data_IF_030968961043
#
_entry.id   IF_030968961043
#
_cell.length_a   1.000
_cell.length_b   1.000
_cell.length_c   1.000
_cell.angle_alpha   90.00
_cell.angle_beta   90.00
_cell.angle_gamma   90.00
#
_symmetry.space_group_name_H-M   'P 1'
#
loop_
_entity.id
_entity.type
_entity.pdbx_description
1 polymer ?
#
# COMPACT_ATOMS: atom_id res chain seq x y z
N UNK A 1 -17.48 31.12 -37.86
CA UNK A 1 -18.75 30.55 -36.65
C UNK A 1 -19.59 31.26 -36.52
N UNK A 2 -19.80 32.52 -36.99
CA UNK A 2 -21.01 33.54 -36.22
C UNK A 2 -22.44 33.02 -37.20
N UNK A 3 -22.07 32.84 -38.54
CA UNK A 3 -23.32 32.41 -39.29
C UNK A 3 -23.96 31.34 -39.38
N UNK A 4 -24.05 30.56 -38.34
CA UNK A 4 -25.06 28.85 -37.56
C UNK A 4 -25.83 29.63 -36.37
N UNK A 5 -25.47 30.64 -36.10
CA UNK A 5 -26.01 31.04 -34.47
C UNK A 5 -27.30 32.20 -34.99
N UNK A 6 -27.58 32.74 -35.95
CA UNK A 6 -28.67 33.62 -36.46
C UNK A 6 -28.73 34.74 -34.91
N UNK A 7 -27.86 35.43 -35.01
CA UNK A 7 -28.17 36.30 -34.07
C UNK A 7 -28.81 37.35 -34.06
N UNK A 8 -28.92 37.73 -32.83
CA UNK A 8 -30.60 38.32 -32.62
C UNK A 8 -30.01 40.29 -31.80
N UNK A 9 -30.70 41.03 -32.39
CA UNK A 9 -30.01 42.45 -31.95
C UNK A 9 -31.52 42.81 -30.68
N UNK A 10 -30.81 43.19 -29.30
CA UNK A 10 -31.65 43.61 -28.48
C UNK A 10 -32.11 45.24 -28.94
N UNK A 11 -33.44 45.55 -28.39
CA UNK A 11 -33.66 47.21 -28.70
C UNK A 11 -32.99 48.01 -27.72
N UNK A 12 -31.60 47.50 -27.01
CA UNK A 12 -30.46 48.57 -26.28
C UNK A 12 -29.42 48.53 -27.41
N UNK A 13 -29.26 47.45 -28.64
CA UNK A 13 -28.30 47.19 -29.81
C UNK A 13 -27.27 46.01 -29.52
N UNK A 14 -27.65 45.60 -27.92
CA UNK A 14 -26.66 44.24 -27.82
C UNK A 14 -26.92 43.01 -28.49
N UNK A 15 -26.02 42.36 -28.62
CA UNK A 15 -25.82 41.24 -29.61
C UNK A 15 -26.45 39.87 -28.44
N UNK A 16 -27.26 38.94 -28.71
CA UNK A 16 -27.40 37.93 -28.46
C UNK A 16 -27.30 36.51 -29.25
N UNK A 17 -27.01 35.61 -28.74
CA UNK A 17 -27.44 34.36 -29.68
C UNK A 17 -28.84 34.14 -30.10
N UNK A 18 -29.10 33.60 -31.16
CA UNK A 18 -30.38 33.27 -31.47
C UNK A 18 -30.64 30.91 -31.44
N UNK A 19 -31.58 30.97 -31.23
CA UNK A 19 -31.73 29.14 -30.47
C UNK A 19 -32.81 29.05 -31.28
N UNK A 20 -33.22 27.55 -30.64
CA UNK A 20 -34.65 26.64 -31.27
C UNK A 20 -34.80 26.29 -29.94
N UNK A 21 -34.52 27.22 -28.66
CA UNK A 21 -35.10 27.29 -27.65
C UNK A 21 -36.47 28.12 -26.98
N UNK A 22 -36.84 28.59 -28.17
CA UNK A 22 -37.68 29.76 -28.13
C UNK A 22 -39.21 29.76 -26.94
N UNK A 23 -39.44 28.51 -27.29
CA UNK A 23 -40.83 27.65 -26.65
C UNK A 23 -40.95 26.91 -25.46
N UNK A 24 -39.65 26.68 -24.90
CA UNK A 24 -38.98 26.22 -23.24
C UNK A 24 -39.61 27.41 -22.26
N UNK A 25 -40.03 26.77 -21.36
CA UNK A 25 -40.29 27.38 -19.68
C UNK A 25 -38.96 28.10 -18.97
N UNK A 26 -37.75 28.33 -19.69
CA UNK A 26 -36.46 28.81 -19.22
C UNK A 26 -36.37 30.79 -19.32
N UNK A 27 -35.79 31.47 -18.56
CA UNK A 27 -35.73 32.60 -18.81
C UNK A 27 -35.26 33.04 -19.66
N UNK A 28 -35.35 34.24 -20.26
CA UNK A 28 -35.37 35.05 -21.91
C UNK A 28 -33.57 35.56 -21.82
N UNK A 29 -33.16 35.32 -20.79
CA UNK A 29 -31.19 35.47 -20.36
C UNK A 29 -30.48 33.64 -20.95
N UNK A 30 -31.40 32.94 -20.50
CA UNK A 30 -30.59 31.85 -20.45
C UNK A 30 -31.01 31.11 -22.34
N UNK A 31 -32.39 31.39 -22.81
CA UNK A 31 -32.72 31.11 -24.38
C UNK A 31 -31.85 32.08 -24.92
N UNK A 32 -31.60 33.40 -25.11
CA UNK A 32 -30.51 33.59 -25.91
C UNK A 32 -29.24 34.41 -24.70
N UNK A 33 -28.57 33.91 -24.95
CA UNK A 33 -27.15 34.35 -24.05
C UNK A 33 -26.75 35.95 -24.89
N UNK A 34 -26.21 36.87 -24.31
CA UNK A 34 -25.55 37.85 -24.64
C UNK A 34 -23.82 37.48 -24.93
N UNK A 35 -23.58 37.86 -26.59
CA UNK A 35 -22.83 37.47 -26.88
C UNK A 35 -21.51 38.82 -26.31
N UNK A 36 -20.23 37.85 -25.97
CA UNK A 36 -19.55 38.89 -25.48
C UNK A 36 -18.00 38.78 -26.43
N UNK A 37 -17.38 39.42 -26.56
CA UNK A 37 -15.98 39.71 -27.61
C UNK A 37 -14.66 38.87 -26.89
N UNK A 38 -14.12 37.50 -27.20
CA UNK A 38 -13.18 36.62 -26.83
C UNK A 38 -12.15 37.32 -26.03
N UNK A 39 -11.41 38.59 -26.89
CA UNK A 39 -10.32 39.14 -26.38
C UNK A 39 -10.79 40.71 -25.60
N UNK A 40 -11.48 40.58 -24.55
CA UNK A 40 -11.70 41.63 -24.27
C UNK A 40 -11.28 41.95 -22.38
N UNK A 41 -10.98 42.52 -21.37
CA UNK A 41 -11.11 42.47 -20.37
C UNK A 41 -12.35 42.23 -19.26
N UNK A 42 -13.57 42.54 -19.94
CA UNK A 42 -14.39 42.00 -19.35
C UNK A 42 -15.00 40.63 -19.44
N UNK A 43 -14.84 39.92 -20.73
CA UNK A 43 -14.34 38.65 -20.92
C UNK A 43 -13.53 37.80 -19.86
N UNK A 44 -12.59 38.53 -19.47
CA UNK A 44 -11.21 37.63 -18.06
C UNK A 44 -12.27 38.03 -16.87
N UNK A 45 -12.68 39.40 -16.50
CA UNK A 45 -13.69 39.53 -15.40
C UNK A 45 -14.53 38.48 -15.31
N UNK A 46 -15.52 38.33 -16.28
CA UNK A 46 -16.80 37.04 -16.07
C UNK A 46 -16.14 36.59 -16.05
N UNK A 47 -15.21 35.35 -16.41
CA UNK A 47 -14.73 34.32 -16.41
C UNK A 47 -13.88 34.10 -15.04
N UNK A 48 -13.63 34.94 -13.96
CA UNK A 48 -12.58 35.02 -13.32
C UNK A 48 -13.88 34.79 -12.10
N UNK A 49 -14.75 35.96 -12.15
CA UNK A 49 -16.04 35.96 -11.25
C UNK A 49 -16.72 34.52 -11.28
N UNK A 50 -17.03 33.69 -12.59
CA UNK A 50 -17.73 32.65 -12.03
C UNK A 50 -16.89 31.69 -12.00
N UNK A 51 -15.58 31.33 -12.03
CA UNK A 51 -14.50 30.14 -11.49
C UNK A 51 -14.18 30.54 -10.31
N UNK A 52 -14.25 31.64 -9.36
CA UNK A 52 -14.17 32.03 -7.86
C UNK A 52 -15.46 31.95 -7.25
N UNK A 53 -17.00 32.42 -7.52
CA UNK A 53 -17.99 32.03 -7.37
C UNK A 53 -18.40 31.24 -7.13
N UNK A 54 -18.45 29.52 -8.28
CA UNK A 54 -18.16 28.45 -7.99
C UNK A 54 -16.94 27.16 -7.57
N UNK A 55 -16.14 28.16 -6.33
CA UNK A 55 -15.36 27.46 -5.86
C UNK A 55 -14.29 26.56 -6.69
N UNK A 56 -13.71 27.22 -7.73
CA UNK A 56 -12.19 26.76 -8.42
C UNK A 56 -12.80 26.01 -9.15
N UNK A 57 -14.25 25.50 -10.00
CA UNK A 57 -14.28 24.48 -10.54
C UNK A 57 -13.73 24.44 -11.92
N UNK A 58 -13.44 22.97 -12.50
CA UNK A 58 -12.68 22.57 -13.56
C UNK A 58 -13.41 23.69 -14.93
N UNK A 59 -12.64 23.51 -16.05
CA UNK A 59 -12.68 24.40 -17.07
C UNK A 59 -14.20 24.16 -17.64
N UNK A 60 -14.56 22.86 -18.03
CA UNK A 60 -16.25 22.50 -18.57
C UNK A 60 -17.06 23.25 -17.81
N UNK A 61 -17.02 22.47 -16.45
CA UNK A 61 -18.17 23.27 -15.57
C UNK A 61 -18.50 24.72 -15.24
N UNK A 62 -16.95 25.35 -15.32
CA UNK A 62 -16.69 26.83 -15.33
C UNK A 62 -17.86 27.56 -16.84
N UNK A 63 -17.63 26.85 -18.11
CA UNK A 63 -17.86 27.13 -18.95
C UNK A 63 -19.58 27.01 -18.67
N UNK A 64 -20.11 25.84 -18.48
CA UNK A 64 -21.25 25.41 -18.18
C UNK A 64 -22.52 26.49 -17.85
N UNK A 65 -21.96 27.17 -16.22
CA UNK A 65 -22.31 28.34 -15.77
C UNK A 65 -22.38 29.93 -16.72
N UNK A 66 -21.30 30.03 -17.32
CA UNK A 66 -21.17 30.94 -18.01
C UNK A 66 -22.05 30.93 -19.14
N UNK A 67 -22.32 30.00 -20.21
CA UNK A 67 -23.18 29.82 -20.72
C UNK A 67 -24.80 29.86 -20.86
N UNK A 68 -25.13 29.97 -19.04
CA UNK A 68 -26.61 30.49 -18.62
C UNK A 68 -27.01 32.02 -18.87
N UNK A 69 -26.07 32.79 -18.78
CA UNK A 69 -26.04 34.46 -19.14
C UNK A 69 -25.39 34.97 -20.48
N UNK A 70 -24.42 34.35 -20.31
CA UNK A 70 -23.49 34.52 -21.58
C UNK A 70 -23.15 33.64 -22.61
N UNK A 71 -22.68 34.52 -23.95
CA UNK A 71 -21.66 33.10 -24.98
C UNK A 71 -20.45 33.91 -25.45
N UNK A 72 -19.47 33.27 -25.26
CA UNK A 72 -18.38 33.66 -25.64
C UNK A 72 -17.95 32.78 -27.12
N UNK A 73 -17.54 33.23 -27.71
CA UNK A 73 -16.86 32.43 -29.69
C UNK A 73 -16.20 31.87 -28.87
N UNK A 74 -15.54 30.44 -28.98
CA UNK A 74 -14.41 29.39 -28.90
C UNK A 74 -14.12 29.34 -27.56
N UNK A 75 -14.94 29.73 -26.47
CA UNK A 75 -14.77 29.72 -24.84
C UNK A 75 -13.92 29.10 -23.99
N UNK A 76 -13.93 27.67 -24.85
CA UNK A 76 -13.32 26.51 -24.34
C UNK A 76 -11.53 26.71 -24.00
N UNK A 77 -10.87 27.69 -24.40
CA UNK A 77 -9.74 27.97 -25.11
C UNK A 77 -9.67 29.02 -24.36
N UNK A 78 -10.11 29.73 -23.93
CA UNK A 78 -9.79 31.15 -23.09
C UNK A 78 -10.16 30.74 -21.71
N UNK A 79 -11.56 29.83 -21.31
CA UNK A 79 -11.58 29.65 -19.85
C UNK A 79 -10.31 28.50 -19.57
N UNK A 80 -9.76 27.67 -20.23
CA UNK A 80 -8.55 27.03 -19.91
C UNK A 80 -7.48 27.82 -19.55
N UNK A 81 -7.21 29.07 -20.71
CA UNK A 81 -6.23 29.80 -20.38
C UNK A 81 -6.30 31.24 -19.12
N UNK A 82 -6.82 30.83 -18.68
CA UNK A 82 -7.90 32.11 -17.57
C UNK A 82 -7.37 30.73 -16.22
N UNK A 83 -8.14 29.89 -16.67
CA UNK A 83 -7.98 28.93 -15.56
C UNK A 83 -6.77 28.52 -14.70
N UNK A 84 -5.45 28.30 -15.98
CA UNK A 84 -4.30 28.22 -15.44
C UNK A 84 -3.45 29.66 -14.77
N UNK A 85 -4.09 30.67 -14.88
CA UNK A 85 -3.41 31.67 -14.16
C UNK A 85 -3.44 31.78 -12.55
N UNK A 86 -5.13 30.99 -12.69
CA UNK A 86 -5.27 31.10 -11.00
C UNK A 86 -4.25 30.36 -10.15
N UNK A 87 -4.20 30.96 -9.20
CA UNK A 87 -2.67 30.46 -8.40
C UNK A 87 -2.87 29.34 -7.25
N UNK A 88 -4.78 29.68 -6.89
CA UNK A 88 -5.10 28.38 -6.02
C UNK A 88 -5.21 26.72 -6.65
N UNK A 89 -5.78 27.44 -7.87
CA UNK A 89 -5.66 25.80 -9.04
C UNK A 89 -4.29 25.68 -9.35
N UNK A 90 -3.46 26.25 -9.19
CA UNK A 90 -1.97 26.09 -9.92
C UNK A 90 -1.27 25.75 -8.82
N UNK A 91 -1.82 25.53 -7.51
CA UNK A 91 -1.21 24.78 -6.48
C UNK A 91 -1.19 23.49 -5.92
N UNK A 92 -2.57 23.15 -5.84
CA UNK A 92 -3.23 22.28 -6.00
C UNK A 92 -3.26 21.16 -7.17
N UNK A 93 -3.15 21.40 -8.45
CA UNK A 93 -2.53 20.61 -9.39
C UNK A 93 -1.29 20.52 -9.81
N UNK A 94 -0.48 21.48 -8.69
CA UNK A 94 1.30 20.83 -9.12
C UNK A 94 1.67 19.52 -8.85
N UNK A 95 1.67 18.53 -10.06
CA UNK A 95 2.16 17.99 -10.20
C UNK A 95 3.88 17.37 -9.95
N UNK A 96 4.43 16.98 -9.12
CA UNK A 96 5.86 17.03 -8.57
C UNK A 96 6.41 16.58 -10.24
N UNK A 97 7.80 17.06 -10.16
CA UNK A 97 8.50 17.02 -11.47
C UNK A 97 8.95 15.06 -11.53
N UNK A 98 8.39 14.51 -12.29
CA UNK A 98 9.05 12.68 -12.53
C UNK A 98 10.42 12.73 -12.38
N UNK A 99 10.52 12.35 -11.05
CA UNK A 99 11.70 12.02 -10.37
C UNK A 99 12.53 10.30 -11.61
N UNK A 100 13.74 10.82 -11.64
CA UNK A 100 14.23 9.95 -12.52
C UNK A 100 14.24 8.84 -11.40
N UNK A 101 13.57 7.53 -11.98
CA UNK A 101 13.57 6.61 -11.05
C UNK A 101 14.58 5.87 -11.07
N UNK A 102 15.49 5.64 -10.46
CA UNK A 102 16.99 4.61 -9.78
C UNK A 102 16.64 3.41 -10.85
N UNK A 103 17.92 2.79 -11.46
CA UNK A 103 17.62 1.81 -11.82
C UNK A 103 17.35 0.58 -10.43
N UNK A 104 16.54 -0.74 -11.26
CA UNK A 104 16.36 -1.39 -10.34
C UNK A 104 17.66 -2.45 -10.16
N UNK A 105 18.14 -2.56 -9.16
CA UNK A 105 19.29 -3.42 -8.53
C UNK A 105 18.81 -5.17 -9.49
N UNK A 106 20.24 -5.61 -9.30
CA UNK A 106 20.52 -7.20 -10.49
C UNK A 106 19.71 -7.60 -9.39
N UNK A 107 19.18 -7.48 -8.37
CA UNK A 107 18.55 -8.33 -7.03
C UNK A 107 16.95 -8.80 -7.66
N UNK A 108 17.00 -7.84 -8.22
CA UNK A 108 15.52 -7.71 -8.35
C UNK A 108 14.93 -7.72 -10.05
N UNK A 109 16.16 -8.39 -11.00
CA UNK A 109 16.20 -8.42 -12.30
C UNK A 109 16.47 -9.95 -12.83
N UNK A 110 17.85 -10.56 -11.73
CA UNK A 110 18.64 -11.72 -12.01
C UNK A 110 17.14 -12.80 -11.45
N UNK A 111 16.67 -13.89 -12.34
CA UNK A 111 15.96 -15.07 -11.61
C UNK A 111 16.98 -15.84 -10.68
N UNK A 112 16.71 -15.99 -9.56
CA UNK A 112 16.91 -16.36 -8.69
C UNK A 112 16.28 -17.55 -7.81
N UNK A 113 16.85 -18.72 -7.08
CA UNK A 113 16.25 -19.62 -6.03
C UNK A 113 14.80 -18.75 -5.52
N UNK A 114 14.17 -19.28 -5.09
CA UNK A 114 13.37 -18.35 -3.81
C UNK A 114 14.19 -18.92 -2.88
N UNK A 115 14.05 -17.79 -1.58
CA UNK A 115 14.92 -17.67 -0.15
C UNK A 115 16.49 -17.64 -0.58
N UNK A 116 16.81 -17.57 -2.10
CA UNK A 116 18.02 -17.15 -2.38
C UNK A 116 18.36 -15.51 -1.53
N UNK A 117 17.56 -14.12 -1.67
CA UNK A 117 17.97 -13.55 -1.17
C UNK A 117 16.68 -13.08 -0.28
N UNK A 118 17.11 -12.81 0.92
CA UNK A 118 15.69 -12.40 1.97
C UNK A 118 16.50 -11.35 3.22
N UNK A 119 14.98 -10.51 2.89
CA UNK A 119 15.04 -9.54 4.38
C UNK A 119 14.51 -10.28 5.56
N UNK A 120 15.33 -9.56 6.68
CA UNK A 120 14.94 -10.51 7.77
C UNK A 120 14.47 -8.95 8.80
N UNK A 121 13.77 -9.32 9.38
CA UNK A 121 12.74 -8.40 10.54
C UNK A 121 11.88 -8.81 11.44
N UNK A 122 12.12 -8.01 12.42
CA UNK A 122 11.52 -8.63 13.73
C UNK A 122 10.06 -8.19 14.13
N UNK A 123 8.73 -8.51 14.71
CA UNK A 123 7.62 -8.05 14.80
C UNK A 123 7.63 -8.62 16.40
N UNK A 124 6.72 -7.41 17.26
CA UNK A 124 6.44 -7.62 18.56
C UNK A 124 6.67 -6.42 19.09
N UNK A 125 6.74 -6.55 20.91
CA UNK A 125 6.84 -8.03 21.17
C UNK A 125 5.41 -8.14 21.40
N UNK A 126 4.57 -9.42 21.41
CA UNK A 126 4.00 -10.33 22.30
C UNK A 126 3.60 -11.01 23.37
N UNK A 127 2.55 -10.95 24.03
CA UNK A 127 2.49 -12.17 24.73
C UNK A 127 2.21 -12.86 25.42
N UNK A 128 2.41 -14.02 26.59
CA UNK A 128 2.36 -15.04 25.38
C UNK A 128 2.43 -15.84 27.19
N UNK A 129 1.41 -16.81 27.33
CA UNK A 129 0.98 -17.15 29.09
C UNK A 129 1.90 -18.49 28.72
N UNK A 130 2.89 -18.91 29.61
CA UNK A 130 3.87 -20.00 30.16
C UNK A 130 2.82 -21.08 30.38
N UNK A 131 3.26 -22.34 30.49
CA UNK A 131 2.39 -23.40 30.82
C UNK A 131 1.31 -23.31 32.16
N UNK A 132 0.13 -24.20 32.04
CA UNK A 132 -0.93 -24.59 33.07
C UNK A 132 -0.46 -25.00 33.99
N UNK A 133 -0.19 -24.11 35.38
CA UNK A 133 0.31 -24.20 36.51
C UNK A 133 0.25 -23.28 37.48
N UNK A 134 0.24 -23.15 38.73
CA UNK A 134 -0.03 -22.29 39.62
C UNK A 134 0.77 -20.86 39.78
N UNK A 135 1.52 -20.91 38.77
CA UNK A 135 2.32 -19.29 38.57
C UNK A 135 2.37 -19.56 36.91
N UNK A 136 0.98 -18.24 36.58
CA UNK A 136 0.99 -18.06 35.59
C UNK A 136 2.12 -16.59 35.58
N UNK A 137 2.77 -17.24 34.37
CA UNK A 137 3.89 -15.76 34.06
C UNK A 137 3.22 -15.85 32.47
N UNK A 138 3.61 -14.37 32.32
CA UNK A 138 3.27 -13.99 31.12
C UNK A 138 4.84 -13.39 30.76
N UNK A 139 5.25 -13.87 29.51
CA UNK A 139 6.81 -13.48 28.85
C UNK A 139 6.21 -13.17 27.53
N UNK A 140 7.26 -12.11 27.26
CA UNK A 140 7.26 -11.49 26.00
C UNK A 140 7.78 -12.23 25.18
N UNK A 141 7.71 -12.34 23.97
CA UNK A 141 8.24 -12.60 22.71
C UNK A 141 7.43 -12.41 21.66
N UNK A 142 8.81 -12.30 20.57
CA UNK A 142 8.94 -11.81 19.23
C UNK A 142 9.05 -12.68 18.03
N UNK A 143 8.55 -12.63 16.75
CA UNK A 143 8.35 -13.12 15.46
C UNK A 143 9.37 -12.91 14.76
N UNK A 144 10.46 -13.56 14.24
CA UNK A 144 10.76 -13.27 12.92
C UNK A 144 10.67 -13.30 11.89
N UNK A 145 10.55 -12.46 10.95
CA UNK A 145 10.02 -12.47 9.84
C UNK A 145 11.22 -12.44 8.69
N UNK A 146 11.04 -13.45 7.66
CA UNK A 146 11.66 -13.80 6.35
C UNK A 146 11.22 -13.42 5.50
N UNK A 147 11.65 -12.61 4.55
CA UNK A 147 10.94 -12.12 3.35
C UNK A 147 11.83 -12.56 2.14
N UNK A 148 11.27 -13.70 1.18
CA UNK A 148 12.30 -13.84 -0.14
C UNK A 148 11.81 -12.36 -1.07
N UNK A 149 12.71 -11.92 -1.49
CA UNK A 149 12.66 -10.69 -2.62
C UNK A 149 12.50 -10.40 -4.30
N UNK A 150 12.58 -12.01 -3.85
CA UNK A 150 12.35 -12.50 -5.44
C UNK A 150 10.98 -12.54 -5.44
N UNK A 151 10.28 -12.93 -5.26
CA UNK A 151 8.52 -13.92 -5.29
C UNK A 151 7.64 -13.11 -3.91
N UNK A 152 8.66 -12.36 -2.92
CA UNK A 152 7.72 -11.82 -1.84
C UNK A 152 6.93 -12.60 -1.10
N UNK A 153 7.04 -13.74 -1.06
CA UNK A 153 6.90 -15.36 0.10
C UNK A 153 7.54 -14.90 1.73
N UNK A 154 6.49 -15.42 2.28
CA UNK A 154 7.16 -14.84 3.76
C UNK A 154 7.36 -15.81 4.75
N UNK A 155 8.11 -15.78 5.65
CA UNK A 155 8.67 -17.11 6.04
C UNK A 155 8.68 -16.53 7.80
N UNK A 156 7.52 -17.12 8.60
CA UNK A 156 7.46 -17.04 9.96
C UNK A 156 7.82 -17.70 11.44
N UNK A 157 9.01 -17.10 12.02
CA UNK A 157 9.57 -18.08 13.19
C UNK A 157 9.28 -17.24 14.68
N UNK A 158 9.26 -18.19 15.22
CA UNK A 158 8.58 -17.20 16.71
C UNK A 158 9.85 -17.89 17.81
N UNK A 159 9.92 -16.48 18.42
CA UNK A 159 11.72 -16.10 19.36
C UNK A 159 11.13 -16.08 20.47
N UNK A 160 11.80 -16.18 21.58
CA UNK A 160 11.35 -15.84 22.91
C UNK A 160 12.25 -14.99 23.43
N UNK A 161 13.04 -14.58 22.82
CA UNK A 161 13.77 -13.30 22.82
C UNK A 161 14.77 -12.25 21.62
N UNK A 162 15.22 -11.36 22.28
CA UNK A 162 15.83 -10.91 20.67
C UNK A 162 17.50 -11.12 21.32
N UNK A 163 17.99 -12.02 21.91
CA UNK A 163 19.45 -12.40 21.99
C UNK A 163 19.97 -13.44 20.40
N UNK A 164 21.18 -13.49 20.18
CA UNK A 164 21.98 -13.69 19.03
C UNK A 164 21.36 -15.04 18.75
N UNK A 165 21.30 -16.09 20.15
CA UNK A 165 21.09 -17.30 20.29
C UNK A 165 19.96 -17.37 19.36
N UNK A 166 18.79 -16.98 20.02
CA UNK A 166 17.31 -17.08 19.50
C UNK A 166 17.10 -16.64 17.95
N UNK A 167 18.10 -15.93 18.09
CA UNK A 167 18.19 -15.34 16.48
C UNK A 167 18.87 -16.64 15.60
N UNK A 168 20.06 -16.68 15.89
CA UNK A 168 21.03 -18.07 15.28
C UNK A 168 19.94 -19.05 15.39
N UNK A 169 18.79 -19.61 16.05
CA UNK A 169 18.10 -21.11 16.41
C UNK A 169 16.88 -20.72 15.28
N UNK A 170 16.12 -19.45 14.87
CA UNK A 170 15.79 -18.89 13.71
C UNK A 170 15.93 -19.50 12.88
N UNK A 171 17.10 -18.53 12.60
CA UNK A 171 18.02 -18.91 11.10
C UNK A 171 17.78 -20.35 10.87
N UNK A 172 18.43 -20.57 11.60
CA UNK A 172 18.72 -22.48 11.40
C UNK A 172 17.53 -23.22 10.97
N UNK A 173 16.60 -23.23 11.88
CA UNK A 173 14.60 -23.28 11.44
C UNK A 173 14.29 -22.53 10.31
N UNK A 174 15.02 -21.49 9.68
CA UNK A 174 14.53 -21.01 8.46
C UNK A 174 15.17 -22.19 7.40
N UNK A 175 16.67 -22.28 7.52
CA UNK A 175 17.80 -22.80 6.20
C UNK A 175 17.28 -23.96 6.11
N UNK A 176 16.74 -24.84 7.61
CA UNK A 176 16.23 -25.96 7.50
C UNK A 176 14.93 -26.43 6.58
N UNK A 177 13.90 -25.22 6.45
CA UNK A 177 12.63 -25.31 6.06
C UNK A 177 13.11 -24.74 4.87
N UNK A 178 13.40 -23.88 4.23
CA UNK A 178 13.54 -23.33 3.11
C UNK A 178 14.74 -23.11 1.98
N UNK A 179 15.86 -23.71 2.84
CA UNK A 179 16.95 -23.86 2.17
C UNK A 179 17.61 -22.64 2.75
N UNK A 180 19.39 -22.83 2.28
CA UNK A 180 19.88 -21.59 2.99
C UNK A 180 20.04 -20.37 1.30
N UNK A 181 20.54 -19.10 2.56
CA UNK A 181 20.64 -17.95 1.26
C UNK A 181 21.72 -17.75 0.96
N UNK A 182 21.58 -17.30 -0.57
CA UNK A 182 22.88 -16.54 -0.40
C UNK A 182 23.40 -15.22 -0.37
N UNK A 183 22.48 -14.09 -0.35
CA UNK A 183 22.42 -13.07 0.46
C UNK A 183 21.09 -12.59 1.43
N UNK A 184 21.50 -11.53 2.25
CA UNK A 184 20.70 -11.54 3.51
C UNK A 184 20.70 -9.80 3.36
N UNK A 185 19.74 -9.42 3.49
CA UNK A 185 19.17 -7.59 4.15
C UNK A 185 18.75 -7.54 5.18
N UNK A 186 19.40 -6.45 6.01
CA UNK A 186 18.50 -5.64 6.68
C UNK A 186 18.44 -4.26 6.71
N UNK A 187 17.45 -3.69 6.92
CA UNK A 187 17.17 -1.81 7.09
C UNK A 187 17.81 -1.09 8.10
N UNK A 188 18.84 0.33 7.12
CA UNK A 188 19.58 0.92 8.34
C UNK A 188 18.32 2.14 8.03
N UNK A 189 16.81 1.68 7.71
CA UNK A 189 16.06 3.27 8.42
C UNK A 189 16.15 3.23 9.87
N UNK A 190 15.86 4.91 10.44
CA UNK A 190 16.10 5.27 11.61
C UNK A 190 14.99 5.53 12.70
N UNK A 191 14.03 4.62 12.01
CA UNK A 191 12.46 5.23 12.33
C UNK A 191 11.62 3.53 13.16
N UNK A 192 11.89 2.64 12.96
CA UNK A 192 11.97 1.16 14.03
C UNK A 192 12.12 0.80 14.86
N UNK A 193 11.32 0.73 16.04
CA UNK A 193 10.93 0.58 17.36
C UNK A 193 12.32 -1.33 17.75
N UNK A 194 12.95 -0.55 19.13
CA UNK A 194 13.38 -1.67 20.13
C UNK A 194 14.31 -2.99 19.41
N UNK A 195 13.08 -4.30 19.03
CA UNK A 195 13.44 -5.31 17.99
C UNK A 195 14.54 -4.88 17.03
N UNK A 196 14.23 -4.18 16.29
CA UNK A 196 15.12 -3.83 14.89
C UNK A 196 16.35 -3.57 15.39
N UNK A 197 16.46 -2.42 16.28
CA UNK A 197 18.00 -2.09 16.59
C UNK A 197 18.69 -3.62 17.21
N UNK A 198 18.25 -4.40 18.41
CA UNK A 198 18.53 -5.57 18.55
C UNK A 198 19.15 -6.35 17.35
N UNK A 199 18.34 -6.80 16.51
CA UNK A 199 18.71 -7.68 15.22
C UNK A 199 19.84 -6.55 14.59
N UNK A 200 19.64 -5.52 14.27
CA UNK A 200 20.66 -4.98 13.97
C UNK A 200 22.43 -5.17 14.46
N UNK A 201 22.10 -5.00 16.07
CA UNK A 201 23.34 -5.21 16.68
C UNK A 201 23.93 -6.66 16.63
N UNK A 202 22.82 -7.43 16.05
CA UNK A 202 23.00 -8.79 15.98
C UNK A 202 23.77 -8.95 14.65
N UNK A 203 23.05 -8.81 13.70
CA UNK A 203 23.79 -8.65 12.05
C UNK A 203 24.67 -7.79 12.29
N UNK A 204 24.74 -7.12 12.40
CA UNK A 204 26.26 -5.49 12.35
C UNK A 204 28.08 -6.87 13.25
N UNK A 205 27.06 -7.03 14.42
CA UNK A 205 27.91 -8.08 15.00
C UNK A 205 28.81 -9.39 14.21
N UNK A 206 27.80 -9.91 13.73
CA UNK A 206 28.35 -10.88 12.74
C UNK A 206 28.73 -10.41 11.64
N UNK A 207 28.51 -9.98 10.67
CA UNK A 207 29.01 -9.12 9.73
C UNK A 207 30.32 -8.45 9.85
N UNK A 208 30.89 -7.71 11.22
CA UNK A 208 31.83 -7.10 11.14
C UNK A 208 33.19 -7.80 12.12
N UNK A 209 32.90 -9.23 12.38
CA UNK A 209 34.25 -9.47 12.61
C UNK A 209 34.29 -10.29 14.09
N UNK A 210 32.80 -9.69 14.87
CA UNK A 210 33.10 -9.70 16.10
C UNK A 210 32.87 -11.07 16.80
N UNK A 211 32.33 -11.93 16.50
CA UNK A 211 31.75 -13.47 17.04
C UNK A 211 32.28 -13.95 16.01
N UNK A 212 33.52 -15.06 16.80
CA UNK A 212 34.04 -16.15 16.10
C UNK A 212 33.50 -17.00 15.09
N UNK A 213 32.64 -17.98 16.30
CA UNK A 213 31.70 -18.86 16.11
C UNK A 213 31.02 -18.82 14.95
N UNK A 214 29.55 -17.61 15.00
CA UNK A 214 28.68 -17.70 13.89
C UNK A 214 29.50 -16.57 12.03
N UNK A 215 31.25 -16.22 12.65
CA UNK A 215 31.64 -15.78 11.08
C UNK A 215 32.00 -17.18 10.64
N UNK A 216 32.43 -18.37 11.33
CA UNK A 216 32.96 -19.33 10.59
C UNK A 216 31.59 -20.19 10.45
N UNK A 217 30.39 -20.24 10.39
CA UNK A 217 29.39 -20.24 9.78
C UNK A 217 29.29 -19.88 8.47
N UNK A 218 29.11 -18.34 8.80
CA UNK A 218 28.25 -17.59 7.60
C UNK A 218 29.10 -17.84 6.83
N UNK A 219 30.89 -17.72 6.68
CA UNK A 219 32.00 -17.37 6.00
C UNK A 219 32.26 -19.03 5.76
N UNK A 220 32.04 -19.87 6.00
CA UNK A 220 31.86 -21.27 5.55
C UNK A 220 30.46 -21.50 4.63
N UNK A 221 29.28 -21.06 4.57
CA UNK A 221 28.61 -21.03 4.19
C UNK A 221 28.53 -19.96 2.82
N UNK A 222 29.72 -18.81 2.66
CA UNK A 222 29.56 -17.72 1.30
C UNK A 222 28.31 -17.49 1.18
N UNK A 223 27.55 -16.70 2.68
CA UNK A 223 26.24 -15.98 2.76
C UNK A 223 26.57 -14.54 2.61
N UNK A 224 26.13 -13.79 1.93
CA UNK A 224 26.66 -12.25 1.76
C UNK A 224 25.73 -11.18 2.12
N UNK A 225 26.05 -10.56 3.67
CA UNK A 225 25.15 -9.71 4.19
C UNK A 225 25.32 -8.42 3.78
N UNK A 226 24.48 -8.09 3.46
CA UNK A 226 23.87 -6.60 2.74
C UNK A 226 23.35 -5.70 3.81
N UNK A 227 23.87 -4.65 4.70
CA UNK A 227 22.58 -3.72 4.87
C UNK A 227 22.54 -2.25 4.01
N UNK A 228 21.00 -2.43 3.86
CA UNK A 228 20.67 -1.02 3.11
C UNK A 228 20.84 0.25 3.73
N UNK A 229 21.45 1.32 2.56
CA UNK A 229 22.05 2.33 2.77
C UNK A 229 20.97 3.10 3.51
N UNK A 230 21.10 4.41 4.55
CA UNK A 230 19.93 4.95 4.91
C UNK A 230 19.22 5.56 4.60
N UNK A 231 19.54 5.84 3.28
CA UNK A 231 18.64 7.11 1.94
C UNK A 231 18.17 6.26 0.86
N UNK A 232 18.24 5.55 0.89
CA UNK A 232 17.69 4.18 0.07
C UNK A 232 16.07 3.11 -0.42
N UNK A 233 15.21 4.14 -0.20
CA UNK A 233 13.69 3.72 0.29
C UNK A 233 13.44 2.81 -1.05
N UNK A 234 14.04 3.13 -2.81
CA UNK A 234 13.38 2.02 -3.43
C UNK A 234 14.15 0.95 -3.66
N UNK A 235 14.86 0.18 -2.46
CA UNK A 235 15.15 -0.85 -2.37
C UNK A 235 14.83 -1.26 -1.34
N UNK A 236 13.63 -0.61 -0.21
CA UNK A 236 12.98 -1.25 0.39
C UNK A 236 11.44 -0.91 0.21
N UNK A 237 10.99 0.01 -0.47
CA UNK A 237 9.52 0.51 -0.23
C UNK A 237 8.51 -0.67 -0.83
N UNK A 238 8.75 -1.47 -1.52
CA UNK A 238 7.84 -2.19 -2.07
C UNK A 238 7.67 -3.76 -0.97
N UNK A 239 8.49 -4.10 0.05
CA UNK A 239 8.37 -5.04 0.72
C UNK A 239 7.92 -4.78 2.13
N UNK A 240 8.59 -2.91 2.67
CA UNK A 240 8.50 -2.70 3.48
C UNK A 240 7.07 -2.23 3.97
N UNK A 241 6.15 -1.90 2.89
CA UNK A 241 4.95 -1.48 2.93
C UNK A 241 4.25 -3.04 2.98
N UNK A 242 4.09 -4.29 2.74
CA UNK A 242 3.91 -5.24 2.67
C UNK A 242 3.89 -6.06 4.21
N UNK A 243 5.55 -5.68 4.26
CA UNK A 243 5.96 -6.37 5.83
C UNK A 243 5.27 -5.25 6.99
N UNK A 244 5.49 -3.92 6.81
CA UNK A 244 4.62 -3.00 7.42
C UNK A 244 2.94 -3.40 7.73
N UNK A 245 2.29 -3.46 6.92
CA UNK A 245 0.78 -4.03 6.59
C UNK A 245 0.55 -5.11 7.92
N UNK A 246 1.26 -6.26 7.39
CA UNK A 246 1.66 -7.34 7.91
C UNK A 246 1.46 -7.46 9.47
N UNK A 247 2.59 -6.57 10.56
CA UNK A 247 3.20 -6.35 11.09
C UNK A 247 1.95 -5.57 11.91
N UNK A 248 1.46 -4.46 11.34
CA UNK A 248 0.24 -4.10 12.15
C UNK A 248 -1.24 -4.94 11.81
N UNK A 249 -1.39 -5.43 11.31
CA UNK A 249 -2.74 -6.76 11.47
C UNK A 249 -2.44 -7.88 12.45
N UNK A 250 -0.94 -8.70 12.52
CA UNK A 250 -0.47 -9.15 13.19
C UNK A 250 -1.09 -8.64 14.98
N UNK A 251 -0.33 -7.33 15.15
CA UNK A 251 -1.02 -6.58 16.09
C UNK A 251 -1.59 -6.39 16.67
N UNK A 252 -3.00 -5.97 15.81
CA UNK A 252 -4.52 -5.83 15.72
C UNK A 252 -5.46 -6.96 16.14
N UNK A 253 -4.70 -8.15 14.95
CA UNK A 253 -5.57 -9.70 15.33
C UNK A 253 -5.18 -10.17 16.69
N UNK A 254 -3.92 -9.95 16.93
CA UNK A 254 -3.23 -10.72 18.44
C UNK A 254 -3.75 -9.81 19.36
N UNK A 255 -3.38 -8.26 19.32
CA UNK A 255 -3.69 -7.05 20.22
C UNK A 255 -3.50 -7.58 21.79
N UNK A 256 -4.30 -7.47 22.63
CA UNK A 256 -4.15 -7.73 23.99
C UNK A 256 -4.48 -9.33 24.73
N UNK A 257 -4.95 -10.04 23.45
CA UNK A 257 -5.08 -11.76 23.61
C UNK A 257 -3.73 -12.67 24.27
N UNK A 258 -3.79 -13.00 25.43
CA UNK A 258 -2.96 -13.81 26.09
C UNK A 258 -3.33 -15.14 25.65
N UNK A 259 -2.42 -15.27 24.53
CA UNK A 259 -2.32 -17.03 24.02
C UNK A 259 -1.05 -18.04 24.63
N UNK A 260 -1.63 -19.29 24.70
CA UNK A 260 -0.23 -20.03 24.98
C UNK A 260 0.70 -19.86 23.67
N UNK A 261 1.71 -21.25 23.60
CA UNK A 261 3.02 -21.10 23.15
C UNK A 261 2.12 -22.01 21.38
N UNK A 262 1.17 -22.61 22.08
CA UNK A 262 0.46 -23.54 21.05
C UNK A 262 -0.09 -22.57 20.04
N UNK A 263 -1.52 -21.90 20.94
CA UNK A 263 -2.04 -21.33 20.04
C UNK A 263 -1.58 -20.00 19.30
N UNK A 264 -0.39 -19.82 19.71
CA UNK A 264 0.52 -18.50 19.18
C UNK A 264 1.11 -19.31 17.54
N UNK A 265 1.45 -20.12 17.53
CA UNK A 265 2.08 -20.80 16.79
C UNK A 265 1.42 -21.36 15.91
N UNK A 266 -0.16 -21.82 15.92
CA UNK A 266 -0.85 -22.38 15.04
C UNK A 266 -1.18 -20.93 14.83
N UNK A 267 -1.53 -19.90 15.12
CA UNK A 267 -2.20 -18.42 14.58
C UNK A 267 -0.97 -18.18 14.04
N UNK A 268 0.91 -18.04 14.15
CA UNK A 268 1.32 -17.60 13.28
C UNK A 268 2.12 -18.34 11.36
N UNK A 269 1.46 -19.40 11.87
CA UNK A 269 1.74 -20.51 10.78
C UNK A 269 0.29 -20.47 9.95
N UNK A 270 -1.04 -20.19 10.26
CA UNK A 270 -2.02 -19.63 9.71
C UNK A 270 -2.15 -18.95 8.78
N UNK A 271 -1.34 -17.22 9.60
CA UNK A 271 -1.31 -16.13 8.99
C UNK A 271 -0.14 -15.80 7.72
N UNK A 272 0.92 -17.30 8.07
CA UNK A 272 2.00 -17.29 7.24
C UNK A 272 1.52 -17.29 5.82
N UNK A 273 0.64 -18.83 5.88
CA UNK A 273 -0.39 -19.53 5.15
C UNK A 273 -1.27 -18.61 4.18
N UNK A 274 -1.99 -17.50 4.75
CA UNK A 274 -2.71 -16.40 4.17
C UNK A 274 -1.97 -15.63 3.50
N UNK A 275 -0.84 -14.87 4.25
CA UNK A 275 0.14 -14.30 2.88
C UNK A 275 0.00 -15.24 1.95
N UNK A 276 0.55 -15.98 2.11
CA UNK A 276 1.38 -16.55 0.78
C UNK A 276 0.36 -16.48 -0.74
N UNK A 277 -0.45 -17.42 0.08
CA UNK A 277 -1.86 -17.44 -0.61
C UNK A 277 -2.17 -16.32 -1.64
N UNK A 278 -2.02 -15.11 -1.49
CA UNK A 278 -2.45 -13.90 -1.99
C UNK A 278 -1.57 -14.25 -3.66
N UNK A 279 -2.59 -13.61 -4.22
CA UNK A 279 -1.97 -13.45 -6.11
C UNK A 279 -0.81 -12.07 -5.81
N UNK A 280 -0.03 -12.94 -6.85
CA UNK A 280 1.18 -11.98 -7.28
C UNK A 280 0.91 -10.53 -8.28
N UNK A 281 0.06 -10.87 -9.17
CA UNK A 281 -0.35 -10.03 -10.26
C UNK A 281 -2.32 -10.00 -10.02
N UNK A 282 -2.33 -8.60 -10.43
CA UNK A 282 -4.01 -8.04 -10.53
C UNK A 282 -4.50 -9.37 -10.96
N UNK A 283 -5.44 -9.61 -10.59
CA UNK A 283 -6.64 -10.79 -10.87
C UNK A 283 -7.20 -10.26 -12.38
N UNK A 284 -7.06 -10.98 -13.33
CA UNK A 284 -8.41 -11.02 -14.43
C UNK A 284 -9.13 -11.21 -14.66
N UNK A 285 -10.55 -10.24 -15.01
CA UNK A 285 -11.58 -10.58 -15.09
C UNK A 285 -12.29 -11.57 -15.81
N UNK A 286 -11.27 -11.94 -16.77
CA UNK A 286 -11.74 -13.01 -17.99
C UNK A 286 -12.08 -14.53 -17.31
N UNK A 287 -12.95 -14.95 -17.20
CA UNK A 287 -13.79 -15.97 -16.84
C UNK A 287 -12.73 -17.61 -17.66
N UNK A 288 -11.98 -17.42 -18.53
CA UNK A 288 -11.15 -18.34 -18.75
C UNK A 288 -9.70 -18.47 -18.30
N UNK A 289 -9.44 -17.52 -17.16
CA UNK A 289 -7.90 -18.05 -16.62
C UNK A 289 -8.36 -19.20 -15.32
N UNK A 290 -7.54 -20.32 -15.75
CA UNK A 290 -7.61 -21.24 -15.31
C UNK A 290 -7.35 -21.63 -13.70
N UNK A 291 -5.90 -20.14 -13.44
CA UNK A 291 -5.53 -20.50 -11.85
C UNK A 291 -5.16 -19.14 -11.43
N UNK A 292 -4.67 -18.57 -10.44
CA UNK A 292 -4.46 -17.14 -10.14
C UNK A 292 -3.18 -17.95 -9.24
N UNK A 293 -1.82 -17.31 -10.20
CA UNK A 293 -0.34 -17.42 -9.58
C UNK A 293 -0.25 -16.96 -8.13
N UNK A 294 0.09 -17.52 -7.32
CA UNK A 294 0.43 -16.94 -5.82
C UNK A 294 1.54 -17.12 -5.34
N UNK A 295 2.62 -17.02 -4.13
CA UNK A 295 3.39 -16.53 -3.61
C UNK A 295 3.84 -18.42 -3.09
N UNK A 296 2.71 -19.08 -2.70
CA UNK A 296 2.19 -20.48 -2.34
C UNK A 296 2.67 -21.53 -3.09
N UNK A 297 2.04 -21.35 -4.54
CA UNK A 297 2.83 -21.69 -5.91
C UNK A 297 4.48 -22.47 -6.14
N UNK A 298 4.88 -21.34 -5.79
CA UNK A 298 6.65 -21.38 -5.79
C UNK A 298 6.72 -22.30 -4.97
N UNK A 299 6.10 -22.81 -3.48
CA UNK A 299 6.76 -22.84 -2.24
C UNK A 299 6.51 -24.88 -2.40
N UNK A 300 5.18 -24.55 -2.82
CA UNK A 300 4.70 -26.17 -2.36
C UNK A 300 4.27 -26.25 -3.78
N UNK A 301 3.85 -25.97 -5.16
CA UNK A 301 3.51 -26.02 -6.69
C UNK A 301 2.21 -26.11 -6.45
N UNK A 302 1.39 -25.35 -5.19
CA UNK A 302 0.02 -25.08 -5.30
C UNK A 302 -0.33 -23.75 -4.33
N UNK A 303 -1.51 -23.39 -4.33
CA UNK A 303 -2.16 -22.46 -3.14
C UNK A 303 -2.01 -22.93 -2.42
N UNK A 304 -1.99 -22.04 -1.29
CA UNK A 304 -2.06 -22.76 0.61
C UNK A 304 -3.67 -22.57 0.82
N UNK A 305 -4.13 -23.81 1.07
CA UNK A 305 -5.70 -23.66 1.20
C UNK A 305 -5.42 -24.36 2.84
N UNK A 306 -6.31 -23.01 3.57
CA UNK A 306 -6.78 -23.58 5.09
C UNK A 306 -7.77 -24.27 5.31
N UNK A 307 -7.35 -25.41 6.34
CA UNK A 307 -7.87 -26.71 6.49
C UNK A 307 -9.46 -26.11 7.08
N UNK A 308 -10.59 -26.31 6.49
CA UNK A 308 -11.83 -25.50 6.84
C UNK A 308 -12.69 -25.78 8.33
N UNK A 309 -12.75 -24.39 8.95
CA UNK A 309 -12.42 -24.06 10.30
C UNK A 309 -14.13 -23.67 10.31
N UNK A 310 -15.12 -23.83 11.35
CA UNK A 310 -16.62 -23.48 11.47
C UNK A 310 -16.63 -22.37 11.90
N UNK A 311 -17.60 -21.35 10.96
CA UNK A 311 -17.51 -19.60 11.56
C UNK A 311 -18.05 -19.57 12.60
N UNK A 312 -16.85 -18.33 13.11
CA UNK A 312 -17.14 -18.34 14.99
C UNK A 312 -17.05 -16.99 14.83
N UNK A 313 -17.10 -16.14 13.90
CA UNK A 313 -17.23 -14.42 13.90
C UNK A 313 -18.12 -13.79 14.36
N UNK A 314 -19.36 -14.25 13.97
CA UNK A 314 -20.71 -13.85 15.27
C UNK A 314 -20.67 -14.37 16.75
N UNK A 315 -20.27 -15.14 17.20
CA UNK A 315 -19.73 -16.07 18.13
C UNK A 315 -19.20 -14.76 19.06
N UNK A 316 -20.05 -14.39 20.33
CA UNK A 316 -19.38 -13.72 21.39
C UNK A 316 -17.63 -14.39 22.23
N UNK A 317 -17.26 -13.63 22.50
CA UNK A 317 -15.86 -13.97 22.58
C UNK A 317 -16.03 -14.90 23.77
N UNK A 318 -16.86 -14.07 25.07
CA UNK A 318 -16.98 -15.13 25.91
C UNK A 318 -17.87 -16.70 26.11
N UNK A 319 -18.08 -16.91 25.03
CA UNK A 319 -18.86 -18.03 24.58
C UNK A 319 -17.84 -18.90 23.85
N UNK A 320 -16.76 -18.43 23.14
CA UNK A 320 -15.84 -19.55 22.82
C UNK A 320 -14.74 -20.22 23.47
N UNK A 321 -14.45 -21.55 23.15
CA UNK A 321 -13.09 -22.55 23.81
C UNK A 321 -11.73 -21.50 23.22
N UNK A 322 -10.91 -21.80 23.95
CA UNK A 322 -9.69 -21.63 23.53
C UNK A 322 -9.12 -21.91 22.09
N UNK A 323 -9.79 -23.09 21.68
CA UNK A 323 -9.77 -23.31 20.22
C UNK A 323 -10.30 -22.62 19.45
N UNK A 324 -11.72 -22.24 19.59
CA UNK A 324 -12.43 -21.77 18.75
C UNK A 324 -11.94 -20.10 18.50
N UNK A 325 -11.58 -19.45 19.63
CA UNK A 325 -10.88 -18.15 19.93
C UNK A 325 -10.09 -17.77 18.92
N UNK A 326 -8.73 -18.96 18.74
CA UNK A 326 -7.81 -19.00 17.76
C UNK A 326 -8.34 -18.82 16.32
N UNK A 327 -8.98 -19.92 16.02
CA UNK A 327 -9.90 -20.23 14.52
C UNK A 327 -11.00 -18.51 14.29
N UNK A 328 -11.47 -18.01 15.23
CA UNK A 328 -11.91 -16.95 15.02
C UNK A 328 -11.05 -15.53 14.86
N UNK A 329 -9.90 -15.17 15.46
CA UNK A 329 -8.90 -14.56 15.11
C UNK A 329 -8.24 -14.90 13.87
N UNK A 330 -7.83 -16.05 13.39
CA UNK A 330 -7.46 -16.36 12.06
C UNK A 330 -8.51 -15.84 10.85
N UNK A 331 -9.98 -15.95 11.08
CA UNK A 331 -10.89 -16.01 10.32
C UNK A 331 -11.08 -14.43 10.19
N UNK A 332 -11.09 -13.46 11.33
CA UNK A 332 -11.05 -12.07 11.43
C UNK A 332 -9.91 -11.52 10.78
N UNK A 333 -8.21 -12.46 10.21
CA UNK A 333 -7.57 -11.64 9.47
C UNK A 333 -7.84 -12.05 7.97
N UNK A 334 -8.83 -13.38 7.46
CA UNK A 334 -8.65 -13.34 6.37
C UNK A 334 -9.82 -12.39 5.78
N UNK A 335 -10.67 -11.74 7.00
CA UNK A 335 -11.80 -10.80 6.33
C UNK A 335 -11.74 -9.63 5.35
N UNK A 336 -9.81 -9.21 6.24
CA UNK A 336 -9.30 -8.13 6.09
C UNK A 336 -8.05 -7.88 5.17
#
# INVERSE_FOLDING_TARGET
MCRTMGPLKNDSGLLRVGGRLRNSPIPRNQKHPMIIPTNHNFTYIVINHFHILYFHTGAEATLANIRDSFWIPSARNVVRKILRTCITCRKVSAKGSPQLMADLPATRVTACRFFSQVGIDYCGPFQLKTFSGKCRQIRKVYVCVFICFTVKAIHLEIVSDLTTETFLAAFKWFVARRGRPSEIHSDNGRNFVGANNELRKILKALFKGKMEEIIDFLSKEQIKGNFNPPSAPHFGGQWEAGVRSLKYHLKRVIANSILSHEEFLTLVVQIEAVLDSRPIYPLSNDPNDVETLTHAHFLVGSSLVAVPDPDYTEISMNRLSRWQLVQRMNQHFWRK
#
